data_IF_549487625865
#
_entry.id   IF_549487625865
#
_cell.length_a   1.000
_cell.length_b   1.000
_cell.length_c   1.000
_cell.angle_alpha   90.00
_cell.angle_beta   90.00
_cell.angle_gamma   90.00
#
_symmetry.space_group_name_H-M   'P 1'
#
loop_
_entity.id
_entity.type
_entity.pdbx_description
1 polymer ?
#
# COMPACT_ATOMS: atom_id res chain seq x y z
N UNK A 1 3.96 -7.64 -3.49
CA UNK A 1 4.13 -6.98 -1.88
C UNK A 1 4.88 -5.67 -2.57
N UNK A 2 4.69 -4.70 -2.05
CA UNK A 2 5.09 -3.45 -2.55
C UNK A 2 5.76 -3.37 -1.38
N UNK A 3 7.40 -2.83 -1.07
CA UNK A 3 7.70 -2.18 -0.03
C UNK A 3 8.41 -0.61 -0.18
N UNK A 4 7.89 -0.16 -1.39
CA UNK A 4 8.49 1.21 -1.48
C UNK A 4 7.81 1.50 -2.96
N UNK A 5 7.55 2.62 -2.35
CA UNK A 5 6.11 3.49 -3.53
C UNK A 5 6.53 5.19 -3.72
N UNK A 6 6.51 5.38 -5.17
CA UNK A 6 6.18 7.03 -5.34
C UNK A 6 5.32 7.08 -4.62
N UNK A 7 5.18 8.79 -4.01
CA UNK A 7 4.14 9.40 -3.49
C UNK A 7 3.65 10.72 -4.75
N UNK A 8 2.68 11.17 -4.66
CA UNK A 8 2.19 12.24 -5.42
C UNK A 8 3.60 13.07 -5.41
N UNK A 9 3.63 14.05 -7.36
CA UNK A 9 4.81 15.09 -7.05
C UNK A 9 4.25 16.28 -6.99
N UNK A 10 4.91 17.59 -5.96
CA UNK A 10 4.46 18.14 -5.79
C UNK A 10 5.09 19.29 -7.20
N UNK A 11 4.27 20.31 -7.70
CA UNK A 11 4.51 21.45 -8.42
C UNK A 11 4.17 22.56 -7.97
N UNK A 12 5.10 23.33 -7.98
CA UNK A 12 4.41 24.94 -7.80
C UNK A 12 4.33 25.72 -8.98
N UNK A 13 3.42 26.45 -9.30
CA UNK A 13 3.07 26.92 -10.30
C UNK A 13 3.03 28.65 -9.84
N UNK A 14 3.38 29.82 -10.26
CA UNK A 14 3.55 30.81 -10.21
C UNK A 14 3.00 31.93 -11.18
N UNK A 15 2.17 32.80 -10.32
CA UNK A 15 1.04 33.42 -11.29
C UNK A 15 0.77 34.55 -10.40
N UNK A 16 0.18 35.21 -11.87
CA UNK A 16 -0.34 37.24 -11.11
C UNK A 16 -1.63 37.20 -10.78
N UNK A 17 -2.31 35.75 -11.38
CA UNK A 17 -3.80 35.53 -11.37
C UNK A 17 -3.72 34.34 -10.64
N UNK A 18 -3.91 33.91 -9.22
CA UNK A 18 -3.83 32.78 -8.66
C UNK A 18 -5.37 32.17 -8.78
N UNK A 19 -6.29 32.46 -8.60
CA UNK A 19 -7.66 32.45 -9.34
C UNK A 19 -8.05 31.60 -10.55
N UNK A 20 -7.66 32.04 -11.03
CA UNK A 20 -7.73 32.26 -13.14
C UNK A 20 -6.93 31.21 -12.87
N UNK A 21 -5.47 31.21 -12.99
CA UNK A 21 -4.84 29.82 -12.87
C UNK A 21 -5.56 28.34 -12.28
N UNK A 22 -6.11 28.16 -11.30
CA UNK A 22 -6.70 27.67 -10.23
C UNK A 22 -8.36 27.08 -11.17
N UNK A 23 -9.01 28.01 -11.40
CA UNK A 23 -10.05 27.53 -12.70
C UNK A 23 -9.99 26.83 -13.62
N UNK A 24 -8.60 27.09 -14.33
CA UNK A 24 -8.53 26.39 -15.22
C UNK A 24 -7.67 24.70 -15.09
N UNK A 25 -6.73 24.80 -13.89
CA UNK A 25 -7.03 23.38 -13.42
C UNK A 25 -7.73 22.63 -12.72
N UNK A 26 -9.10 23.44 -12.50
CA UNK A 26 -10.28 22.20 -12.27
C UNK A 26 -11.49 22.15 -13.48
N UNK A 27 -11.28 23.17 -14.45
CA UNK A 27 -11.99 22.86 -15.53
C UNK A 27 -11.17 22.09 -16.43
N UNK A 28 -10.26 21.98 -16.48
CA UNK A 28 -9.36 21.76 -18.07
C UNK A 28 -8.56 20.59 -17.48
N UNK A 29 -7.94 20.50 -16.36
CA UNK A 29 -7.47 19.26 -16.29
C UNK A 29 -8.05 18.49 -15.23
N UNK A 30 -9.63 18.57 -14.56
CA UNK A 30 -10.42 17.99 -13.68
C UNK A 30 -9.55 17.53 -12.41
N UNK A 31 -9.31 19.32 -12.08
CA UNK A 31 -8.23 19.00 -10.75
C UNK A 31 -9.63 19.64 -9.79
N UNK A 32 -9.30 19.11 -8.31
CA UNK A 32 -10.02 19.52 -6.60
C UNK A 32 -9.29 20.44 -5.73
N UNK A 33 -9.73 21.57 -6.16
CA UNK A 33 -9.43 22.51 -5.10
C UNK A 33 -9.50 21.66 -3.45
N UNK A 34 -8.38 21.55 -2.30
CA UNK A 34 -8.19 20.81 -1.41
C UNK A 34 -7.36 21.39 -0.71
N UNK A 35 -7.33 21.09 0.66
CA UNK A 35 -6.45 21.70 1.83
C UNK A 35 -4.95 20.80 1.50
N UNK A 36 -4.10 21.43 2.27
CA UNK A 36 -2.71 20.34 1.72
C UNK A 36 -2.85 19.59 2.15
N UNK A 37 -3.53 18.95 3.80
CA UNK A 37 -3.60 17.78 4.27
C UNK A 37 -4.51 16.62 3.58
N UNK A 38 -5.41 17.38 3.32
CA UNK A 38 -6.17 16.27 2.26
C UNK A 38 -5.83 16.04 1.17
N UNK A 39 -5.11 17.14 0.53
CA UNK A 39 -3.96 16.58 -1.21
C UNK A 39 -2.84 15.57 -0.65
N UNK A 40 -2.26 15.73 0.57
CA UNK A 40 -1.69 14.35 0.91
C UNK A 40 -1.81 13.14 0.84
N UNK A 41 -2.62 13.02 1.51
CA UNK A 41 -3.70 11.71 2.38
C UNK A 41 -4.51 11.56 1.09
N UNK A 42 -5.03 12.17 0.11
CA UNK A 42 -5.30 11.79 -1.37
C UNK A 42 -4.91 10.94 -2.08
N UNK A 43 -4.53 11.77 -2.21
CA UNK A 43 -3.10 11.59 -3.59
C UNK A 43 -2.40 10.01 -3.46
N UNK A 44 -2.29 9.50 -4.68
CA UNK A 44 -1.87 8.38 -5.21
C UNK A 44 -0.71 8.86 -5.92
N UNK A 45 0.38 7.37 -6.41
CA UNK A 45 1.10 7.48 -7.08
C UNK A 45 1.41 8.41 -8.23
N UNK A 46 0.27 8.19 -9.31
CA UNK A 46 -0.01 9.18 -10.65
C UNK A 46 -0.25 10.24 -10.30
N UNK A 47 -0.22 11.12 -9.13
CA UNK A 47 -1.17 12.01 -9.76
C UNK A 47 -0.26 13.80 -9.19
N UNK A 48 -1.05 15.08 -9.21
CA UNK A 48 0.34 15.72 -8.88
C UNK A 48 -0.69 16.76 -8.01
N UNK A 49 0.31 17.35 -6.77
CA UNK A 49 -0.49 18.39 -5.70
C UNK A 49 0.27 19.67 -6.12
N UNK A 50 -0.71 20.30 -7.00
CA UNK A 50 -0.49 21.74 -7.72
C UNK A 50 -0.70 22.37 -6.52
N UNK A 51 0.26 23.25 -6.43
CA UNK A 51 0.45 24.88 -5.43
C UNK A 51 0.50 26.05 -6.21
N UNK A 52 -0.57 26.65 -6.39
CA UNK A 52 -0.57 27.82 -7.05
C UNK A 52 -0.31 29.21 -6.15
N UNK A 53 0.79 29.58 -6.43
CA UNK A 53 1.20 30.63 -5.90
C UNK A 53 1.23 31.79 -6.67
N UNK A 54 1.72 33.22 -5.41
CA UNK A 54 1.56 34.51 -6.24
C UNK A 54 2.61 34.54 -7.08
N UNK A 55 3.03 35.09 -8.17
CA UNK A 55 4.10 35.56 -8.75
C UNK A 55 5.20 35.94 -7.47
N UNK A 56 4.53 37.34 -7.13
CA UNK A 56 5.79 37.53 -5.82
C UNK A 56 6.14 36.46 -4.69
N UNK A 57 6.00 35.42 -4.57
CA UNK A 57 6.40 34.35 -3.93
C UNK A 57 7.77 34.41 -4.29
N UNK A 58 8.68 34.60 -3.02
CA UNK A 58 9.90 34.27 -2.87
C UNK A 58 10.51 33.17 -3.55
N UNK A 59 10.04 31.88 -2.90
CA UNK A 59 10.82 30.71 -2.96
C UNK A 59 8.95 29.69 -2.97
N UNK A 60 9.56 28.50 -3.72
CA UNK A 60 8.47 27.35 -3.96
C UNK A 60 7.72 26.58 -2.53
N UNK A 61 7.06 27.24 -1.62
CA UNK A 61 6.92 26.33 -0.44
C UNK A 61 5.30 26.60 0.00
N UNK A 62 4.79 25.65 0.12
CA UNK A 62 3.31 25.50 0.72
C UNK A 62 2.61 26.53 1.41
N UNK A 63 3.71 27.31 2.42
CA UNK A 63 2.73 28.54 3.44
C UNK A 63 2.84 29.81 2.03
N UNK A 64 3.31 29.61 1.00
CA UNK A 64 2.79 30.85 0.34
C UNK A 64 2.43 30.47 -1.06
N UNK A 65 1.58 29.39 -0.87
CA UNK A 65 0.60 29.25 -1.87
C UNK A 65 -0.96 29.55 -1.61
N UNK A 66 -1.36 30.35 -2.53
CA UNK A 66 -2.80 30.67 -2.04
C UNK A 66 -3.68 29.69 -2.24
N UNK A 67 -3.67 28.71 -3.27
CA UNK A 67 -4.73 27.77 -3.80
C UNK A 67 -3.65 25.99 -3.59
N UNK A 68 -4.36 25.20 -3.51
CA UNK A 68 -4.09 24.22 -3.48
C UNK A 68 -5.03 22.91 -4.35
N UNK A 69 -4.71 22.45 -5.58
CA UNK A 69 -5.46 21.69 -6.57
C UNK A 69 -4.66 20.43 -6.41
N UNK A 70 -5.45 19.24 -6.04
CA UNK A 70 -5.06 17.64 -6.55
C UNK A 70 -5.63 17.47 -7.93
N UNK A 71 -4.73 16.71 -8.80
CA UNK A 71 -4.98 16.81 -9.72
C UNK A 71 -5.04 14.91 -9.99
N UNK A 72 -5.84 14.44 -11.18
CA UNK A 72 -5.56 13.19 -11.70
C UNK A 72 -4.48 13.07 -12.46
N UNK A 73 -3.58 13.49 -12.60
CA UNK A 73 -2.22 13.11 -13.49
C UNK A 73 -1.09 13.67 -13.28
N UNK A 74 -0.37 12.86 -13.89
CA UNK A 74 1.05 13.03 -13.25
C UNK A 74 1.85 14.51 -13.79
N UNK A 75 2.78 15.05 -13.54
CA UNK A 75 3.61 16.12 -13.09
C UNK A 75 3.74 16.41 -14.74
N UNK A 76 4.79 14.92 -15.11
CA UNK A 76 4.96 15.61 -16.47
C UNK A 76 4.01 16.05 -18.14
N UNK A 77 2.53 15.23 -17.37
CA UNK A 77 1.65 15.05 -18.26
C UNK A 77 0.64 16.60 -17.45
N UNK A 78 0.73 17.25 -16.49
CA UNK A 78 -0.14 18.04 -16.06
C UNK A 78 0.52 19.47 -16.96
N UNK A 79 2.15 19.52 -16.82
CA UNK A 79 3.12 20.41 -17.60
C UNK A 79 2.85 20.11 -19.48
N UNK A 80 2.72 19.63 -19.67
CA UNK A 80 2.47 19.15 -21.29
C UNK A 80 1.66 20.09 -21.87
N UNK A 81 0.36 19.73 -20.42
CA UNK A 81 -1.27 20.18 -21.04
C UNK A 81 -1.28 21.79 -20.59
N UNK A 82 -0.43 22.49 -19.31
CA UNK A 82 -0.32 23.46 -19.51
C UNK A 82 0.14 24.15 -20.38
N UNK A 83 1.11 23.95 -21.35
CA UNK A 83 1.86 24.09 -22.48
C UNK A 83 1.18 24.22 -23.24
N UNK A 84 0.36 23.51 -23.36
CA UNK A 84 -0.53 23.16 -24.66
C UNK A 84 -1.61 24.41 -24.61
N UNK A 85 -2.40 24.74 -23.84
CA UNK A 85 -3.07 25.60 -23.49
C UNK A 85 -2.75 26.60 -23.52
N UNK A 86 -1.61 27.13 -23.85
CA UNK A 86 -0.87 28.37 -23.78
C UNK A 86 -1.22 29.12 -23.14
N UNK A 87 -1.27 29.31 -22.15
CA UNK A 87 -1.76 30.11 -21.30
C UNK A 87 -1.17 31.67 -20.67
N UNK A 88 0.12 32.27 -21.71
CA UNK A 88 0.46 33.72 -21.73
C UNK A 88 1.34 34.06 -20.46
N UNK A 89 1.08 34.81 -19.95
CA UNK A 89 1.24 35.86 -19.30
C UNK A 89 0.92 35.65 -17.71
N UNK A 90 -0.39 34.38 -17.81
CA UNK A 90 -0.99 33.38 -16.74
C UNK A 90 0.05 32.90 -15.85
N UNK A 91 0.74 32.12 -16.67
CA UNK A 91 1.93 31.43 -15.78
C UNK A 91 3.59 31.68 -16.28
N UNK A 92 3.95 32.04 -14.99
CA UNK A 92 5.57 32.78 -15.15
C UNK A 92 6.22 32.14 -14.93
N UNK A 93 6.10 31.07 -14.26
CA UNK A 93 6.84 30.18 -13.57
C UNK A 93 6.36 28.67 -13.27
N UNK A 94 7.35 27.66 -13.06
CA UNK A 94 6.79 26.45 -12.22
C UNK A 94 8.07 25.94 -12.37
N UNK A 95 8.02 25.28 -10.98
CA UNK A 95 9.07 24.55 -9.98
C UNK A 95 8.45 23.41 -9.78
N UNK A 96 9.50 22.49 -9.42
CA UNK A 96 8.99 20.96 -8.90
C UNK A 96 9.66 21.15 -6.85
N UNK A 97 8.80 20.69 -6.56
CA UNK A 97 9.57 20.22 -5.09
C UNK A 97 10.19 18.68 -4.97
N UNK A 98 10.16 18.34 -4.15
CA UNK A 98 11.10 17.40 -3.68
C UNK A 98 10.31 16.04 -4.06
N UNK A 99 10.71 14.91 -4.38
CA UNK A 99 10.16 13.88 -4.66
C UNK A 99 9.65 13.03 -3.21
N UNK A 100 8.53 12.10 -3.00
CA UNK A 100 8.15 11.80 -2.53
C UNK A 100 8.11 10.39 -2.50
N UNK A 101 8.88 9.23 -1.48
CA UNK A 101 8.72 7.89 -1.36
C UNK A 101 7.91 7.61 -0.22
N UNK A 102 7.70 6.66 -0.33
CA UNK A 102 6.45 5.70 1.39
C UNK A 102 7.61 4.47 1.15
N UNK A 103 8.51 4.45 2.33
CA UNK A 103 8.63 2.74 2.66
C UNK A 103 7.89 2.38 3.83
N UNK A 104 7.36 0.84 3.28
CA UNK A 104 7.08 0.29 4.73
C UNK A 104 7.81 -0.35 5.09
N UNK A 105 7.29 -0.58 6.09
CA UNK A 105 8.10 -1.07 7.89
C UNK A 105 7.53 -2.57 7.70
N UNK A 106 8.25 -3.24 8.67
CA UNK A 106 7.44 -4.07 9.92
C UNK A 106 6.53 -3.70 10.90
N UNK A 107 5.85 -4.45 11.69
CA UNK A 107 5.29 -3.97 12.72
C UNK A 107 6.71 -3.83 13.45
N UNK A 108 6.90 -2.42 14.15
CA UNK A 108 8.00 -2.06 15.35
C UNK A 108 8.76 -2.14 14.27
N UNK A 109 9.39 -1.61 12.97
CA UNK A 109 10.37 -2.13 12.46
C UNK A 109 11.37 -0.48 12.12
N UNK A 110 11.12 0.56 13.00
CA UNK A 110 11.53 1.78 13.35
C UNK A 110 13.56 1.81 13.25
N UNK A 111 13.80 0.91 13.73
CA UNK A 111 15.33 0.68 13.32
C UNK A 111 15.98 1.03 11.77
N UNK A 112 14.71 0.34 11.20
CA UNK A 112 15.02 0.65 9.66
C UNK A 112 15.00 2.48 8.78
N UNK A 113 14.30 3.03 9.89
CA UNK A 113 14.10 4.35 9.17
C UNK A 113 16.36 4.91 9.47
N UNK A 114 16.50 4.62 10.70
CA UNK A 114 18.33 5.12 10.87
C UNK A 114 19.04 4.38 10.15
N UNK A 115 18.93 3.05 10.17
CA UNK A 115 19.63 2.33 9.13
C UNK A 115 19.62 3.21 7.30
N UNK A 116 18.53 3.33 7.08
CA UNK A 116 18.48 3.90 5.60
C UNK A 116 19.37 5.81 5.92
N UNK A 117 19.05 6.28 6.51
CA UNK A 117 19.68 7.85 7.32
C UNK A 117 21.01 7.58 6.80
N UNK A 118 21.40 6.55 8.23
CA UNK A 118 23.00 6.33 7.97
C UNK A 118 23.50 6.02 6.58
N UNK A 119 22.70 5.27 5.40
CA UNK A 119 23.15 5.20 4.10
C UNK A 119 23.45 5.82 3.45
N UNK A 120 22.06 6.82 3.42
CA UNK A 120 21.82 8.21 2.69
C UNK A 120 22.01 9.36 2.89
N UNK A 121 22.62 9.52 4.02
CA UNK A 121 23.20 10.47 4.76
C UNK A 121 21.41 11.53 4.82
N UNK A 122 20.84 10.63 5.01
CA UNK A 122 19.41 11.37 5.23
C UNK A 122 19.12 12.40 6.79
N UNK A 123 18.85 13.63 6.36
CA UNK A 123 17.76 14.61 7.72
C UNK A 123 16.85 14.55 8.16
N UNK A 124 16.68 14.05 9.37
CA UNK A 124 15.21 13.68 10.14
C UNK A 124 14.62 14.92 10.34
N UNK A 125 13.50 14.77 9.72
CA UNK A 125 12.60 16.08 9.92
C UNK A 125 10.92 15.59 9.73
N UNK A 126 10.27 16.56 10.23
CA UNK A 126 8.83 16.08 9.61
C UNK A 126 8.52 15.93 8.50
N UNK A 127 7.65 15.38 8.04
CA UNK A 127 6.88 15.53 6.63
C UNK A 127 6.37 16.98 6.03
N UNK A 128 5.87 17.59 6.71
CA UNK A 128 5.39 19.40 6.48
C UNK A 128 6.99 20.08 6.05
N UNK A 129 7.74 19.46 7.16
CA UNK A 129 9.10 20.70 6.99
C UNK A 129 10.03 20.01 5.97
N UNK A 130 9.95 18.43 5.76
CA UNK A 130 10.72 17.85 4.36
C UNK A 130 10.35 18.51 3.26
N UNK A 131 8.61 18.68 2.87
CA UNK A 131 8.17 19.57 1.75
C UNK A 131 8.26 21.20 1.94
N UNK A 132 8.42 21.45 3.01
CA UNK A 132 8.72 22.80 3.03
C UNK A 132 10.38 23.37 2.49
N UNK A 133 11.49 22.30 3.12
CA UNK A 133 12.56 22.90 2.61
C UNK A 133 12.91 22.23 1.56
N UNK A 134 12.65 20.84 0.95
CA UNK A 134 13.10 20.04 0.24
C UNK A 134 12.65 20.62 -1.22
N UNK A 135 13.89 20.78 -2.37
CA UNK A 135 13.70 21.23 -3.71
C UNK A 135 13.54 19.82 -4.90
N UNK A 136 13.79 20.17 -6.22
CA UNK A 136 13.29 19.44 -7.23
C UNK A 136 14.22 18.28 -7.30
N UNK A 137 15.43 18.36 -6.86
CA UNK A 137 16.27 17.39 -7.06
C UNK A 137 17.20 16.52 -4.86
N UNK A 138 15.77 16.67 -4.65
CA UNK A 138 15.69 16.11 -3.29
C UNK A 138 14.44 15.32 -3.42
N UNK A 139 14.61 13.95 -2.13
CA UNK A 139 13.92 13.03 -2.15
C UNK A 139 13.55 12.64 -0.72
N UNK A 140 12.13 13.01 0.17
CA UNK A 140 11.52 12.61 0.75
C UNK A 140 11.20 11.24 0.73
N UNK A 141 11.44 10.90 2.33
CA UNK A 141 10.91 9.04 2.41
C UNK A 141 10.65 9.05 3.44
N UNK A 142 9.00 8.91 3.66
CA UNK A 142 8.20 8.77 4.65
C UNK A 142 7.94 7.34 4.94
N UNK A 143 7.69 7.01 6.19
CA UNK A 143 7.67 5.26 6.97
C UNK A 143 6.44 5.31 7.07
N UNK A 144 5.14 3.82 6.83
CA UNK A 144 4.46 3.50 7.35
C UNK A 144 4.34 1.89 7.61
N UNK A 145 3.44 1.62 8.47
CA UNK A 145 3.70 0.30 8.61
C UNK A 145 2.37 -0.23 8.01
N UNK A 146 1.48 0.43 7.29
CA UNK A 146 -0.04 0.08 6.69
C UNK A 146 0.92 0.01 5.18
N UNK A 147 -0.29 -0.97 4.71
CA UNK A 147 -0.14 -2.08 2.74
C UNK A 147 0.19 -0.18 2.15
N UNK A 148 1.01 -0.23 1.13
CA UNK A 148 1.23 0.61 0.12
C UNK A 148 0.79 0.46 -1.01
N UNK A 149 -0.80 -0.20 -1.12
CA UNK A 149 -1.40 -0.27 -2.59
C UNK A 149 -2.58 0.61 -2.58
N UNK A 150 -2.99 1.59 -1.48
CA UNK A 150 -3.78 2.15 -1.17
C UNK A 150 -3.48 3.48 -0.59
N UNK A 151 -3.62 4.54 -0.62
CA UNK A 151 -3.40 6.17 0.06
C UNK A 151 -2.92 5.48 1.30
N UNK A 152 -1.50 5.92 1.74
CA UNK A 152 -1.51 6.04 3.32
C UNK A 152 -1.85 7.41 4.58
N UNK A 153 -2.77 7.41 5.05
CA UNK A 153 -3.62 8.31 6.01
C UNK A 153 -2.22 9.19 6.55
N UNK A 154 -2.42 10.53 6.86
CA UNK A 154 -1.46 11.22 7.45
C UNK A 154 -0.58 10.58 9.17
N UNK A 155 -1.68 9.97 9.51
CA UNK A 155 -1.53 9.76 10.82
C UNK A 155 -0.75 8.28 11.07
N UNK A 156 -1.10 7.62 9.93
CA UNK A 156 0.06 6.13 9.74
C UNK A 156 1.27 6.71 9.10
N UNK A 157 1.94 7.80 8.84
CA UNK A 157 2.67 8.36 8.50
C UNK A 157 3.74 8.15 9.81
N UNK A 158 5.20 7.46 10.13
CA UNK A 158 6.10 7.19 10.97
C UNK A 158 6.52 8.97 11.26
N UNK A 159 6.96 9.57 12.17
CA UNK A 159 7.99 10.71 12.21
C UNK A 159 9.27 10.25 12.93
N UNK A 160 10.17 10.82 12.89
CA UNK A 160 10.52 11.26 11.51
C UNK A 160 10.61 10.69 10.01
N UNK A 161 10.28 11.46 9.57
CA UNK A 161 10.38 11.05 7.77
C UNK A 161 12.06 11.54 7.38
N UNK A 162 12.47 11.25 6.11
CA UNK A 162 13.68 11.47 5.75
C UNK A 162 14.35 12.34 4.69
N UNK A 163 14.53 13.46 4.38
CA UNK A 163 15.14 14.20 3.56
C UNK A 163 16.29 14.08 3.17
N UNK A 164 16.32 13.69 2.28
CA UNK A 164 17.74 13.46 1.01
C UNK A 164 17.77 13.70 -0.17
N UNK A 165 19.28 14.60 -0.27
CA UNK A 165 19.76 14.94 -1.18
C UNK A 165 20.51 14.86 -2.10
N UNK A 166 19.46 13.83 -2.77
CA UNK A 166 19.40 12.88 -4.16
C UNK A 166 18.08 12.89 -4.76
N UNK A 167 18.50 12.45 -6.37
CA UNK A 167 16.96 12.47 -7.00
C UNK A 167 16.26 11.41 -6.83
N UNK A 168 14.60 11.52 -7.04
CA UNK A 168 13.59 10.40 -6.78
C UNK A 168 14.33 9.20 -7.48
N UNK A 169 14.56 9.19 -8.55
CA UNK A 169 15.26 7.61 -9.14
C UNK A 169 16.00 6.96 -8.79
N UNK A 170 17.06 7.83 -7.90
CA UNK A 170 18.06 7.16 -7.64
C UNK A 170 17.84 6.42 -6.17
N UNK A 171 17.28 7.52 -5.36
CA UNK A 171 16.63 6.97 -3.72
C UNK A 171 16.12 5.79 -4.34
N UNK A 172 14.88 5.89 -4.85
CA UNK A 172 13.88 4.84 -5.45
C UNK A 172 14.27 3.71 -6.06
N UNK A 173 15.43 3.63 -6.94
CA UNK A 173 16.75 2.41 -7.33
C UNK A 173 17.40 1.88 -5.88
N UNK A 174 17.85 2.45 -5.06
CA UNK A 174 18.48 1.91 -4.24
C UNK A 174 17.89 1.30 -2.82
N UNK A 175 16.66 2.18 -2.91
CA UNK A 175 15.54 1.50 -1.62
C UNK A 175 14.69 0.36 -2.10
N UNK A 176 14.38 0.20 -3.44
CA UNK A 176 14.02 -1.09 -4.37
C UNK A 176 14.78 -2.24 -4.26
N UNK A 177 15.96 -1.74 -4.71
CA UNK A 177 17.10 -3.09 -4.43
C UNK A 177 17.38 -3.50 -3.32
N UNK A 178 17.22 -2.84 -1.99
CA UNK A 178 17.50 -3.66 -0.86
C UNK A 178 16.14 -3.50 0.11
N UNK A 179 14.78 -3.28 -0.64
CA UNK A 179 13.94 -3.49 -0.21
C UNK A 179 13.61 -4.40 0.94
N UNK A 180 14.15 -6.27 0.40
CA UNK A 180 13.56 -6.83 1.43
C UNK A 180 14.51 -7.36 2.10
N UNK A 181 15.72 -6.93 2.07
CA UNK A 181 17.23 -6.73 2.62
C UNK A 181 16.33 -5.80 4.12
N UNK A 182 15.66 -4.53 4.15
CA UNK A 182 15.71 -3.39 5.25
C UNK A 182 14.24 -3.90 5.95
N UNK A 183 13.40 -4.65 5.02
CA UNK A 183 12.54 -5.27 5.75
C UNK A 183 12.71 -6.05 6.65
N UNK A 184 13.67 -7.19 6.20
CA UNK A 184 14.18 -8.33 6.84
C UNK A 184 14.69 -7.72 8.10
N UNK A 185 15.37 -6.69 8.42
CA UNK A 185 15.90 -6.23 9.20
C UNK A 185 15.20 -5.63 10.26
N UNK A 186 14.03 -4.82 9.92
CA UNK A 186 13.55 -4.10 10.28
C UNK A 186 12.50 -5.26 11.40
N UNK A 187 11.88 -6.48 11.02
CA UNK A 187 11.44 -7.01 12.04
C UNK A 187 12.03 -8.01 13.43
N UNK A 188 11.08 -7.69 14.33
CA UNK A 188 11.60 -8.41 16.05
C UNK A 188 12.38 -9.67 15.51
N UNK A 189 12.41 -10.59 14.99
CA UNK A 189 13.13 -11.85 14.81
C UNK A 189 13.79 -11.92 13.82
N UNK A 190 13.71 -10.71 12.46
CA UNK A 190 13.98 -11.27 10.69
C UNK A 190 14.06 -13.10 10.52
N UNK A 191 12.36 -12.80 10.95
CA UNK A 191 12.13 -14.31 10.72
C UNK A 191 10.87 -13.93 9.54
N UNK A 192 11.03 -14.96 8.27
CA UNK A 192 10.15 -14.94 7.13
C UNK A 192 9.44 -16.52 7.29
N UNK A 193 8.42 -16.21 6.99
CA UNK A 193 7.70 -18.08 7.28
C UNK A 193 7.24 -18.58 5.99
N UNK A 194 7.88 -19.75 5.64
CA UNK A 194 7.36 -20.41 4.40
C UNK A 194 6.50 -21.39 5.04
N UNK A 195 5.03 -21.48 4.68
CA UNK A 195 3.94 -22.32 4.21
C UNK A 195 3.37 -22.33 3.41
N UNK A 196 2.30 -23.61 3.31
CA UNK A 196 1.48 -24.28 2.45
C UNK A 196 0.32 -24.17 2.71
N UNK A 197 -0.63 -23.86 1.83
CA UNK A 197 -1.98 -23.73 1.96
C UNK A 197 -2.89 -24.47 1.42
N UNK A 198 -3.34 -25.78 1.79
CA UNK A 198 -4.14 -26.64 0.69
C UNK A 198 -4.72 -26.08 0.78
N UNK A 199 -6.02 -25.89 -0.74
CA UNK A 199 -7.26 -25.94 -0.74
C UNK A 199 -7.87 -27.32 -0.83
N UNK A 200 -9.15 -27.48 -0.60
CA UNK A 200 -9.97 -28.82 -0.63
C UNK A 200 -11.29 -27.76 -0.82
N UNK A 201 -12.18 -27.93 -1.86
CA UNK A 201 -13.58 -27.75 -1.92
C UNK A 201 -14.14 -29.38 -2.70
N UNK A 202 -15.22 -29.73 -2.57
CA UNK A 202 -16.09 -30.92 -3.14
C UNK A 202 -16.81 -30.25 -4.54
N UNK A 203 -17.19 -29.32 -4.54
CA UNK A 203 -17.36 -28.60 -5.76
C UNK A 203 -16.58 -28.19 -7.57
N UNK A 204 -15.34 -28.53 -6.73
CA UNK A 204 -14.01 -29.02 -7.44
C UNK A 204 -13.76 -27.10 -8.34
N UNK A 205 -14.21 -25.99 -7.55
CA UNK A 205 -13.70 -24.87 -7.67
C UNK A 205 -12.49 -23.86 -7.73
N UNK A 206 -11.42 -24.57 -7.41
CA UNK A 206 -9.90 -24.39 -6.86
C UNK A 206 -9.44 -23.03 -7.44
N UNK A 207 -9.79 -23.13 -9.14
CA UNK A 207 -9.32 -21.69 -9.36
C UNK A 207 -10.05 -20.65 -8.63
N UNK A 208 -11.25 -20.24 -8.19
CA UNK A 208 -12.16 -19.42 -7.84
C UNK A 208 -11.60 -18.91 -6.05
N UNK A 209 -11.20 -20.36 -5.22
CA UNK A 209 -10.55 -20.59 -4.31
C UNK A 209 -9.53 -19.67 -4.53
N UNK A 210 -8.69 -20.43 -5.25
CA UNK A 210 -6.85 -19.55 -4.85
C UNK A 210 -7.03 -18.33 -5.73
N UNK A 211 -8.23 -17.80 -6.84
CA UNK A 211 -8.15 -16.26 -6.59
C UNK A 211 -8.43 -15.83 -6.11
N UNK A 212 -9.75 -15.86 -4.76
CA UNK A 212 -10.04 -15.06 -4.16
C UNK A 212 -8.74 -15.23 -2.14
N UNK A 213 -8.27 -16.21 -2.78
CA UNK A 213 -7.04 -15.89 -1.63
C UNK A 213 -6.11 -14.98 -1.90
N UNK A 214 -5.43 -15.07 -3.73
CA UNK A 214 -4.68 -14.18 -4.02
C UNK A 214 -5.24 -12.56 -3.86
N UNK A 215 -6.45 -12.12 -3.72
CA UNK A 215 -7.10 -11.03 -3.71
C UNK A 215 -6.51 -10.68 -2.43
N UNK A 216 -6.57 -11.21 -1.63
CA UNK A 216 -6.99 -10.52 -0.23
C UNK A 216 -5.07 -10.97 -0.01
N UNK A 217 -4.26 -12.06 0.12
CA UNK A 217 -3.32 -12.07 -0.14
C UNK A 217 -2.30 -10.48 -0.97
N UNK A 218 -2.83 -10.01 -2.05
CA UNK A 218 -2.35 -8.48 -2.76
C UNK A 218 -3.22 -7.57 -1.87
N UNK A 219 -4.25 -7.32 -1.18
CA UNK A 219 -4.51 -6.08 -0.49
C UNK A 219 -4.01 -6.19 0.53
N UNK A 220 -4.12 -6.94 1.38
CA UNK A 220 -3.69 -6.82 2.60
C UNK A 220 -1.61 -7.20 2.35
N UNK A 221 -0.99 -7.27 1.29
CA UNK A 221 0.28 -7.34 1.21
C UNK A 221 1.08 -8.68 2.23
N UNK A 222 0.17 -9.37 2.63
CA UNK A 222 0.37 -10.62 3.25
C UNK A 222 2.07 -11.66 3.00
N UNK A 223 2.02 -11.63 1.91
CA UNK A 223 3.48 -12.10 1.63
C UNK A 223 3.78 -12.19 -0.16
N UNK A 224 4.36 -13.22 -0.32
CA UNK A 224 5.03 -13.69 -1.77
C UNK A 224 4.11 -15.51 -1.91
N UNK A 225 3.26 -15.39 -3.18
CA UNK A 225 3.43 -16.73 -3.74
C UNK A 225 4.48 -17.23 -4.41
N UNK A 226 4.96 -18.11 -3.62
CA UNK A 226 5.90 -19.00 -4.59
C UNK A 226 5.91 -19.84 -5.30
N UNK A 227 4.64 -20.54 -5.64
CA UNK A 227 3.97 -21.63 -6.55
C UNK A 227 2.91 -22.07 -6.28
N UNK A 228 2.57 -22.96 -7.53
CA UNK A 228 1.13 -23.37 -7.09
C UNK A 228 1.32 -25.08 -7.55
N UNK A 229 0.77 -25.41 -7.09
CA UNK A 229 0.51 -27.46 -7.33
C UNK A 229 -0.46 -28.04 -7.07
N UNK A 230 -0.73 -28.81 -7.86
CA UNK A 230 -1.45 -30.17 -7.25
C UNK A 230 -1.07 -30.88 -6.51
N UNK A 231 -1.97 -31.55 -4.95
CA UNK A 231 -1.32 -32.71 -4.39
C UNK A 231 -2.41 -33.46 -3.51
N UNK A 232 -2.22 -34.55 -3.40
CA UNK A 232 -2.73 -35.51 -2.56
C UNK A 232 -2.27 -35.93 -1.34
N UNK A 233 -3.82 -35.23 -0.13
CA UNK A 233 -3.22 -35.88 0.83
C UNK A 233 -3.87 -37.43 1.41
N UNK A 234 -2.99 -38.07 2.21
CA UNK A 234 -3.36 -39.87 2.35
C UNK A 234 -4.35 -39.00 3.60
N UNK A 235 -5.62 -38.91 3.83
CA UNK A 235 -6.10 -38.86 5.05
C UNK A 235 -6.96 -40.31 5.50
N UNK A 236 -6.69 -41.28 4.55
CA UNK A 236 -6.84 -42.48 5.59
C UNK A 236 -5.81 -43.75 4.04
N UNK A 237 -5.47 -44.81 5.25
CA UNK A 237 -4.64 -45.70 3.97
C UNK A 237 -6.28 -45.73 3.03
N UNK A 238 -5.16 -45.77 1.60
CA UNK A 238 -6.43 -46.08 0.25
C UNK A 238 -6.72 -45.13 0.05
N UNK A 239 -7.09 -43.35 0.95
CA UNK A 239 -8.06 -42.64 -0.07
C UNK A 239 -7.16 -41.42 0.19
N UNK A 240 -7.01 -40.95 -1.26
CA UNK A 240 -6.35 -39.85 -1.39
C UNK A 240 -7.25 -38.56 -1.76
N UNK A 241 -6.92 -37.43 -0.77
CA UNK A 241 -8.07 -36.19 -1.17
C UNK A 241 -7.14 -35.40 -2.25
N UNK A 242 -7.55 -34.82 -2.79
CA UNK A 242 -6.98 -34.13 -4.13
C UNK A 242 -7.11 -32.37 -3.35
N UNK A 243 -5.84 -31.91 -3.65
CA UNK A 243 -5.51 -30.17 -2.85
C UNK A 243 -5.50 -29.82 -4.08
N UNK A 244 -5.57 -28.28 -4.02
CA UNK A 244 -4.83 -27.50 -4.47
C UNK A 244 -3.71 -26.72 -3.63
N UNK A 245 -2.58 -26.72 -3.94
CA UNK A 245 -1.06 -26.11 -2.62
C UNK A 245 -0.90 -24.83 -3.41
N UNK A 246 -0.88 -23.74 -2.55
CA UNK A 246 -0.30 -22.54 -3.43
C UNK A 246 0.65 -22.38 -1.28
N UNK A 247 2.16 -22.38 -2.18
CA UNK A 247 3.16 -22.17 -1.31
C UNK A 247 3.50 -20.78 -1.73
N UNK A 248 3.42 -20.20 0.36
CA UNK A 248 3.67 -18.35 0.66
C UNK A 248 4.46 -18.43 1.50
N UNK A 249 5.19 -17.08 1.02
CA UNK A 249 6.56 -16.43 2.00
C UNK A 249 6.14 -15.36 2.33
N UNK A 250 5.71 -15.27 3.67
CA UNK A 250 4.94 -14.82 4.79
C UNK A 250 5.85 -13.71 5.82
N UNK A 251 5.46 -12.82 6.44
CA UNK A 251 5.70 -12.24 7.66
C UNK A 251 5.07 -12.35 8.42
N UNK A 252 4.06 -12.37 8.12
CA UNK A 252 2.45 -12.46 9.43
C UNK A 252 2.78 -14.11 10.43
N UNK A 253 2.57 -14.18 11.09
CA UNK A 253 2.84 -14.91 12.11
C UNK A 253 1.54 -16.52 11.57
N UNK A 254 2.18 -17.38 11.64
CA UNK A 254 1.45 -18.79 10.90
C UNK A 254 -0.14 -18.78 11.54
N UNK A 255 -0.16 -18.46 13.00
CA UNK A 255 -2.04 -17.96 13.87
C UNK A 255 -2.55 -17.22 13.25
N UNK A 256 -1.59 -15.94 13.12
CA UNK A 256 -2.70 -14.61 12.35
C UNK A 256 -3.37 -15.05 11.06
N UNK A 257 -2.59 -15.79 9.84
CA UNK A 257 -2.89 -16.31 8.77
C UNK A 257 -3.61 -17.19 8.89
N UNK A 258 -3.55 -18.22 9.62
CA UNK A 258 -4.87 -18.86 9.51
C UNK A 258 -6.14 -18.48 10.19
N UNK A 259 -6.12 -17.72 10.86
CA UNK A 259 -6.92 -16.77 11.21
C UNK A 259 -7.55 -15.67 10.01
N UNK A 260 -6.74 -15.43 9.15
CA UNK A 260 -7.26 -14.77 7.93
C UNK A 260 -8.12 -15.68 6.81
N UNK A 261 -7.32 -17.05 6.87
CA UNK A 261 -7.60 -18.11 5.51
C UNK A 261 -9.25 -18.74 6.38
N UNK A 262 -9.42 -18.58 7.71
CA UNK A 262 -10.49 -18.84 7.89
C UNK A 262 -12.16 -17.86 8.13
N UNK A 263 -11.05 -17.30 7.53
CA UNK A 263 -12.59 -15.58 7.24
C UNK A 263 -12.82 -15.80 5.73
N UNK A 264 -11.71 -16.89 5.06
CA UNK A 264 -12.31 -17.20 3.14
C UNK A 264 -13.44 -18.37 3.14
N UNK A 265 -13.08 -19.32 4.22
CA UNK A 265 -13.31 -20.91 4.08
C UNK A 265 -15.42 -20.44 4.44
N UNK A 266 -15.99 -19.38 4.71
CA UNK A 266 -17.24 -19.16 5.03
C UNK A 266 -17.75 -18.08 4.03
N UNK A 267 -19.14 -18.58 3.88
CA UNK A 267 -20.35 -17.38 3.06
C UNK A 267 -20.46 -16.51 4.30
N UNK A 268 -21.26 -15.20 3.01
CA UNK A 268 -22.17 -14.26 4.15
C UNK A 268 -23.61 -15.14 4.62
N UNK A 269 -23.68 -15.79 4.23
CA UNK A 269 -24.67 -16.54 5.49
C UNK A 269 -24.63 -17.71 6.56
N UNK A 270 -23.08 -17.85 6.10
CA UNK A 270 -21.99 -18.08 7.20
C UNK A 270 -22.18 -19.75 6.83
N UNK A 271 -22.27 -20.18 5.94
CA UNK A 271 -21.69 -21.71 5.29
C UNK A 271 -20.59 -21.75 5.05
N UNK A 272 -20.04 -23.02 5.20
CA UNK A 272 -18.23 -22.65 5.21
C UNK A 272 -18.48 -23.87 4.13
N UNK A 273 -17.48 -23.17 2.99
CA UNK A 273 -17.58 -23.99 1.13
C UNK A 273 -16.55 -24.24 0.60
N UNK A 274 -15.51 -23.74 1.40
CA UNK A 274 -14.24 -24.79 0.86
C UNK A 274 -13.40 -24.79 2.46
N UNK A 275 -12.31 -25.71 2.42
CA UNK A 275 -11.38 -26.17 3.54
C UNK A 275 -10.09 -25.21 3.22
N UNK A 276 -9.17 -24.64 4.24
CA UNK A 276 -7.97 -23.66 3.46
C UNK A 276 -6.86 -24.63 5.09
N UNK A 277 -6.61 -25.27 4.84
CA UNK A 277 -5.69 -26.15 5.33
C UNK A 277 -4.09 -25.48 5.71
N UNK A 278 -3.79 -24.83 6.73
CA UNK A 278 -2.02 -24.14 6.47
C UNK A 278 -1.25 -24.83 7.45
N UNK A 279 0.02 -25.23 6.60
CA UNK A 279 1.11 -25.84 7.15
C UNK A 279 2.03 -25.55 7.27
N UNK A 280 2.61 -25.24 8.48
CA UNK A 280 3.83 -24.54 8.57
C UNK A 280 5.14 -25.43 8.94
N UNK A 281 6.73 -25.55 8.83
CA UNK A 281 7.04 -26.93 9.13
C UNK A 281 6.67 -28.49 8.69
N UNK A 282 5.62 -28.69 7.92
CA UNK A 282 5.08 -29.59 7.67
C UNK A 282 4.02 -30.39 8.43
N UNK A 283 3.78 -29.41 9.63
CA UNK A 283 2.62 -29.54 10.29
C UNK A 283 1.56 -28.78 10.39
N UNK A 284 0.23 -29.60 10.76
CA UNK A 284 -1.08 -28.68 9.90
C UNK A 284 -1.46 -27.66 11.29
N UNK A 285 -1.67 -26.26 11.00
CA UNK A 285 -2.02 -26.08 12.09
C UNK A 285 -3.31 -25.57 12.17
N UNK A 286 -3.64 -26.55 13.63
CA UNK A 286 -5.05 -26.67 13.92
C UNK A 286 -6.25 -25.80 14.91
N UNK A 287 -7.14 -26.15 14.69
CA UNK A 287 -8.47 -25.10 14.81
C UNK A 287 -8.19 -24.39 16.37
N UNK A 288 -7.82 -25.59 17.27
CA UNK A 288 -8.00 -25.52 18.49
C UNK A 288 -6.51 -24.40 18.94
N UNK A 289 -5.20 -24.44 17.57
CA UNK A 289 -4.69 -23.48 18.16
C UNK A 289 -5.17 -22.05 18.08
N UNK A 290 -6.20 -21.65 17.45
CA UNK A 290 -6.59 -20.50 17.23
C UNK A 290 -7.75 -20.24 18.16
N UNK A 291 -8.54 -21.06 18.72
CA UNK A 291 -9.86 -21.23 19.50
C UNK A 291 -9.39 -20.60 20.90
N UNK A 292 -8.31 -20.44 21.17
CA UNK A 292 -7.79 -20.01 22.40
C UNK A 292 -8.24 -18.58 22.70
N UNK A 293 -7.86 -17.57 21.31
CA UNK A 293 -7.81 -16.54 21.64
C UNK A 293 -9.56 -15.87 21.00
N UNK A 294 -9.90 -16.57 20.46
CA UNK A 294 -11.67 -16.27 20.64
C UNK A 294 -12.99 -17.32 21.16
N UNK A 295 -13.40 -16.93 22.25
CA UNK A 295 -14.40 -17.04 23.13
C UNK A 295 -15.70 -17.61 22.19
N UNK A 296 -15.84 -18.11 21.35
CA UNK A 296 -17.08 -18.38 20.49
C UNK A 296 -16.91 -19.95 20.01
N UNK A 297 -18.08 -19.94 19.85
CA UNK A 297 -18.36 -21.14 19.11
C UNK A 297 -17.59 -21.57 17.71
N UNK A 298 -16.91 -22.82 17.04
CA UNK A 298 -15.98 -22.71 15.03
C UNK A 298 -17.33 -22.21 14.58
N UNK A 299 -18.62 -22.23 14.66
CA UNK A 299 -19.53 -21.44 13.62
C UNK A 299 -20.03 -19.94 13.81
N UNK A 300 -19.89 -19.39 14.82
CA UNK A 300 -20.05 -17.81 15.13
C UNK A 300 -18.66 -17.54 15.22
N UNK A 301 -17.77 -18.17 15.35
CA UNK A 301 -16.68 -17.68 14.98
C UNK A 301 -16.03 -17.19 13.32
N UNK A 302 -16.74 -18.05 12.61
CA UNK A 302 -16.09 -18.13 11.14
C UNK A 302 -17.03 -16.40 10.56
N UNK A 303 -18.14 -16.38 10.64
CA UNK A 303 -19.15 -15.15 10.48
C UNK A 303 -18.58 -13.88 10.77
N UNK A 304 -17.87 -13.89 11.89
CA UNK A 304 -17.08 -12.92 13.25
C UNK A 304 -15.78 -12.54 12.03
N UNK A 305 -14.68 -13.81 11.56
CA UNK A 305 -13.74 -13.80 11.29
C UNK A 305 -13.82 -13.25 9.71
N UNK A 306 -15.04 -13.95 9.38
CA UNK A 306 -15.01 -13.04 7.37
C UNK A 306 -15.51 -11.71 7.94
N UNK A 307 -16.15 -10.89 8.59
CA UNK A 307 -16.56 -9.48 8.76
C UNK A 307 -15.28 -8.93 8.66
N UNK A 308 -14.40 -9.75 9.97
CA UNK A 308 -12.97 -9.22 10.16
C UNK A 308 -12.22 -8.76 9.04
N UNK A 309 -12.38 -9.97 8.28
CA UNK A 309 -11.20 -9.82 7.09
C UNK A 309 -11.80 -8.63 6.28
N UNK A 310 -13.21 -8.47 6.12
CA UNK A 310 -13.74 -7.57 4.79
C UNK A 310 -13.76 -6.29 5.47
N UNK A 311 -13.71 -6.12 6.69
CA UNK A 311 -13.53 -4.72 7.28
C UNK A 311 -11.95 -4.28 7.32
N UNK A 312 -11.21 -5.67 7.20
CA UNK A 312 -9.44 -5.28 6.53
C UNK A 312 -9.36 -4.81 4.96
N UNK A 313 -10.24 -5.19 4.20
CA UNK A 313 -10.03 -5.54 2.99
C UNK A 313 -10.30 -3.69 2.30
N UNK A 314 -9.92 -3.44 1.04
CA UNK A 314 -10.30 -2.35 0.43
C UNK A 314 -11.89 -2.58 -0.18
N UNK A 315 -12.61 -1.09 -0.65
CA UNK A 315 -14.18 -1.47 -0.81
C UNK A 315 -13.69 -2.44 -2.35
N UNK A 316 -13.01 -2.25 -2.92
CA UNK A 316 -12.42 -2.60 -4.48
C UNK A 316 -12.52 -4.23 -4.18
N UNK A 317 -11.44 -4.38 -3.59
CA UNK A 317 -11.62 -5.78 -3.25
C UNK A 317 -12.52 -6.62 -2.55
N UNK A 318 -13.39 -6.43 -1.71
CA UNK A 318 -14.29 -6.93 -0.86
C UNK A 318 -15.11 -6.91 -2.38
N UNK A 319 -15.77 -5.69 -3.18
CA UNK A 319 -16.56 -6.28 -4.79
C UNK A 319 -16.17 -7.38 -5.06
N UNK A 320 -14.54 -7.23 -5.51
CA UNK A 320 -13.91 -8.40 -6.37
C UNK A 320 -14.28 -9.38 -6.09
N UNK A 321 -14.29 -10.13 -4.70
CA UNK A 321 -14.49 -11.16 -4.22
C UNK A 321 -15.67 -11.33 -3.86
N UNK A 322 -16.59 -10.81 -3.43
CA UNK A 322 -17.90 -10.85 -3.57
C UNK A 322 -18.59 -11.17 -4.83
N UNK A 323 -18.19 -10.78 -6.38
CA UNK A 323 -18.47 -11.06 -7.40
C UNK A 323 -17.97 -12.60 -7.86
N UNK A 324 -16.43 -13.16 -7.38
CA UNK A 324 -16.64 -14.55 -7.75
C UNK A 324 -17.10 -15.14 -6.80
N UNK A 325 -17.47 -15.22 -5.37
CA UNK A 325 -18.54 -15.61 -4.47
C UNK A 325 -20.15 -15.94 -5.61
N UNK A 326 -20.34 -15.30 -6.61
CA UNK A 326 -21.65 -15.22 -7.57
C UNK A 326 -21.57 -15.84 -8.63
N UNK A 327 -20.47 -16.55 -9.06
CA UNK A 327 -19.77 -17.30 -10.07
C UNK A 327 -20.16 -18.49 -10.31
#
# INVERSE_FOLDING_TARGET
MIFVRTGPRFLFLFTPAPDALKAILINELMGREVSFSAAVEAAEESETIVLVTPEGAPTPRVSNASHIVLLPLGSSVTLCKLMNLRLGDLLVRSELGAGLLLQRLPQGGTKVVELIKQEHKGEAMSLEEAIHVGEANDTIVAFTEDTLQRAVRLEKVHNPCLLIHQPIPQVYRDLRRKAVLYFTQGLAQSQWYEVKINIYDADERYEMHARRLELVLEDLEVGMILGETWTKDHALALFSVVAYQIRLFTMIDPLELKTLLLGLEYAADGSRFVDMDLYYRSRKIEWAAIAKKFALNRHKSGAHLRQELLDRLSPQTVQKLLALEKE
#
